data_IF_807635052740
#
_entry.id   IF_807635052740
#
_cell.length_a   1.000
_cell.length_b   1.000
_cell.length_c   1.000
_cell.angle_alpha   90.00
_cell.angle_beta   90.00
_cell.angle_gamma   90.00
#
_symmetry.space_group_name_H-M   'P 1'
#
loop_
_entity.id
_entity.type
_entity.pdbx_description
1 polymer ?
#
# COMPACT_ATOMS: atom_id res chain seq x y z
N UNK A 1 3.16 2.78 17.90
CA UNK A 1 4.68 2.67 18.90
C UNK A 1 5.86 2.02 18.04
N UNK A 2 6.68 2.79 18.70
CA UNK A 2 8.15 2.19 17.90
C UNK A 2 8.10 0.82 18.85
N UNK A 3 8.48 -0.18 17.83
CA UNK A 3 9.10 -1.68 18.68
C UNK A 3 9.89 -2.16 17.67
N UNK A 4 10.92 -2.92 18.54
CA UNK A 4 11.74 -3.56 17.28
C UNK A 4 12.12 -5.38 18.06
N UNK A 5 13.53 -5.83 17.73
CA UNK A 5 13.06 -7.14 17.61
C UNK A 5 12.95 -7.74 19.31
N UNK A 6 13.72 -6.99 19.92
CA UNK A 6 13.17 -7.84 21.40
C UNK A 6 12.08 -7.39 22.24
N UNK A 7 11.54 -6.11 21.65
CA UNK A 7 10.03 -5.48 21.80
C UNK A 7 8.65 -5.90 21.32
N UNK A 8 9.26 -6.39 20.34
CA UNK A 8 7.88 -6.74 19.93
C UNK A 8 7.15 -8.23 20.29
N UNK A 9 5.83 -7.87 19.90
CA UNK A 9 5.04 -9.14 20.94
C UNK A 9 3.70 -9.27 19.94
N UNK A 10 3.01 -10.52 20.48
CA UNK A 10 1.80 -11.12 19.74
C UNK A 10 0.97 -9.96 20.01
N UNK A 11 0.68 -9.18 20.87
CA UNK A 11 -0.42 -8.65 20.91
C UNK A 11 -0.09 -6.87 19.94
N UNK A 12 1.13 -6.31 20.00
CA UNK A 12 1.65 -5.30 19.24
C UNK A 12 0.95 -5.79 17.89
N UNK A 13 1.97 -6.81 17.12
CA UNK A 13 1.75 -6.95 16.14
C UNK A 13 0.44 -7.49 15.39
N UNK A 14 -0.60 -8.19 16.18
CA UNK A 14 -1.98 -8.10 16.04
C UNK A 14 -3.01 -6.92 15.57
N UNK A 15 -2.64 -5.86 16.51
CA UNK A 15 -2.96 -4.82 16.93
C UNK A 15 -2.51 -3.60 15.34
N UNK A 16 -1.10 -3.73 15.03
CA UNK A 16 -0.76 -3.62 13.75
C UNK A 16 -1.33 -4.05 12.77
N UNK A 17 -1.49 -5.60 12.58
CA UNK A 17 -2.07 -6.29 11.13
C UNK A 17 -3.56 -6.00 11.29
N UNK A 18 -4.06 -5.77 12.12
CA UNK A 18 -5.58 -5.24 12.37
C UNK A 18 -5.90 -4.05 11.70
N UNK A 19 -4.91 -2.82 12.02
CA UNK A 19 -4.90 -1.75 11.50
C UNK A 19 -5.00 -1.36 9.62
N UNK A 20 -3.46 -1.88 9.28
CA UNK A 20 -2.48 -1.96 8.59
C UNK A 20 -3.06 -2.63 7.34
N UNK A 21 -3.47 -3.74 7.47
CA UNK A 21 -3.58 -4.65 6.48
C UNK A 21 -5.42 -5.68 6.13
N UNK A 22 -6.07 -5.77 7.47
CA UNK A 22 -6.79 -6.50 7.81
C UNK A 22 -8.01 -5.42 7.34
N UNK A 23 -7.74 -3.66 8.04
CA UNK A 23 -8.84 -3.21 7.32
C UNK A 23 -8.58 -2.80 6.00
N UNK A 24 -7.97 -2.64 5.22
CA UNK A 24 -7.89 -2.50 3.94
C UNK A 24 -8.23 -3.84 2.90
N UNK A 25 -8.30 -4.72 4.12
CA UNK A 25 -8.73 -6.20 3.18
C UNK A 25 -9.92 -6.14 3.00
N UNK A 26 -10.98 -5.59 3.95
CA UNK A 26 -12.05 -5.38 4.15
C UNK A 26 -12.74 -4.56 3.12
N UNK A 27 -12.32 -3.30 3.34
CA UNK A 27 -12.21 -2.83 2.28
C UNK A 27 -12.55 -2.89 0.91
N UNK A 28 -11.22 -3.40 0.56
CA UNK A 28 -11.34 -3.92 -0.97
C UNK A 28 -12.69 -4.80 -1.03
N UNK A 29 -12.50 -6.21 -0.14
CA UNK A 29 -14.08 -6.88 -0.61
C UNK A 29 -15.41 -6.08 -0.22
N UNK A 30 -15.85 -4.84 0.80
CA UNK A 30 -16.66 -4.27 0.41
C UNK A 30 -16.84 -3.06 -0.81
N UNK A 31 -15.57 -3.02 -1.18
CA UNK A 31 -15.75 -2.37 -2.69
C UNK A 31 -16.53 -3.24 -3.72
N UNK A 32 -15.65 -4.24 -3.60
CA UNK A 32 -15.97 -5.69 -4.84
C UNK A 32 -17.29 -6.01 -5.10
N UNK A 33 -18.07 -5.87 -3.45
CA UNK A 33 -19.52 -6.39 -3.15
C UNK A 33 -20.45 -5.18 -4.02
N UNK A 34 -19.87 -4.23 -3.63
CA UNK A 34 -20.43 -3.06 -4.09
C UNK A 34 -20.59 -2.64 -5.26
N UNK A 35 -19.80 -3.19 -6.32
CA UNK A 35 -19.32 -3.24 -7.79
C UNK A 35 -20.53 -3.56 -8.36
N UNK A 36 -20.80 -3.20 -9.22
CA UNK A 36 -22.01 -4.45 -9.85
C UNK A 36 -21.07 -5.04 -10.77
N UNK A 37 -22.05 -6.34 -11.51
CA UNK A 37 -21.58 -6.97 -12.11
C UNK A 37 -21.28 -7.06 -13.38
N UNK A 38 -21.79 -5.81 -14.10
CA UNK A 38 -21.56 -5.18 -15.21
C UNK A 38 -20.16 -4.77 -15.65
N UNK A 39 -19.61 -4.45 -14.55
CA UNK A 39 -18.44 -4.00 -14.48
C UNK A 39 -17.26 -4.79 -14.98
N UNK A 40 -17.83 -6.38 -15.21
CA UNK A 40 -16.67 -6.95 -15.72
C UNK A 40 -16.83 -7.07 -17.02
N UNK A 41 -17.45 -6.52 -18.09
CA UNK A 41 -17.73 -5.86 -19.21
C UNK A 41 -17.60 -4.30 -19.57
N UNK A 42 -18.18 -3.50 -18.67
CA UNK A 42 -17.96 -2.51 -18.99
C UNK A 42 -16.53 -1.27 -18.30
N UNK A 43 -15.92 -1.13 -18.33
CA UNK A 43 -14.80 -0.47 -17.67
C UNK A 43 -15.08 0.70 -16.85
N UNK A 44 -16.24 1.53 -17.64
CA UNK A 44 -16.54 2.71 -16.83
C UNK A 44 -17.71 2.53 -15.77
N UNK A 45 -17.80 1.36 -15.11
CA UNK A 45 -18.80 0.69 -13.86
C UNK A 45 -17.27 0.76 -12.94
N UNK A 46 -16.08 -0.11 -13.00
CA UNK A 46 -15.12 -0.59 -12.37
C UNK A 46 -14.41 0.32 -11.48
N UNK A 47 -14.65 0.00 -10.37
CA UNK A 47 -13.73 0.40 -9.16
C UNK A 47 -12.25 0.34 -9.27
N UNK A 48 -11.74 1.30 -8.07
CA UNK A 48 -10.22 1.22 -7.70
C UNK A 48 -9.72 1.29 -6.16
N UNK A 49 -9.34 0.29 -5.87
CA UNK A 49 -8.28 0.70 -4.40
C UNK A 49 -7.21 1.28 -4.54
N UNK A 50 -7.03 1.76 -3.86
CA UNK A 50 -5.15 2.43 -3.89
C UNK A 50 -4.43 2.85 -2.69
N UNK A 51 -3.69 1.68 -2.38
CA UNK A 51 -3.14 1.91 -0.74
C UNK A 51 -1.74 2.52 -0.78
N UNK A 52 -1.95 3.54 -0.13
CA UNK A 52 -0.58 4.12 -0.03
C UNK A 52 0.60 3.99 1.42
N UNK A 53 1.69 3.64 0.65
CA UNK A 53 2.74 2.85 1.63
C UNK A 53 3.93 3.92 1.28
N UNK A 54 4.80 3.47 1.96
CA UNK A 54 6.00 4.59 2.67
C UNK A 54 7.38 3.75 2.32
N UNK A 55 8.56 4.87 2.91
CA UNK A 55 9.63 4.09 2.91
C UNK A 55 9.96 3.13 3.53
N UNK A 56 9.17 2.65 4.79
CA UNK A 56 9.45 1.67 5.35
C UNK A 56 9.19 0.18 4.24
N UNK A 57 8.67 0.07 3.71
CA UNK A 57 8.93 -0.91 2.40
C UNK A 57 10.11 -1.53 2.00
N UNK A 58 11.14 -0.43 1.38
CA UNK A 58 12.44 -0.45 0.87
C UNK A 58 13.38 -0.56 2.45
N UNK A 59 13.12 0.37 2.99
CA UNK A 59 14.47 0.72 4.18
C UNK A 59 13.65 0.87 5.34
N UNK A 60 13.37 -0.38 5.92
CA UNK A 60 12.67 -0.88 6.94
C UNK A 60 13.71 -0.02 8.26
N UNK A 61 12.79 0.57 9.17
CA UNK A 61 13.32 1.20 10.53
C UNK A 61 13.90 0.12 11.18
N UNK A 62 14.88 -0.20 11.72
CA UNK A 62 14.92 -1.61 13.07
C UNK A 62 13.69 -1.63 14.38
N UNK A 63 13.80 -0.14 14.88
CA UNK A 63 12.51 0.16 16.02
C UNK A 63 11.47 0.76 15.43
N UNK A 64 11.03 0.02 14.10
CA UNK A 64 9.65 0.40 13.97
C UNK A 64 9.20 -1.10 13.27
N UNK A 65 9.78 -2.17 13.57
CA UNK A 65 9.81 -3.53 13.23
C UNK A 65 8.11 -4.12 12.92
N UNK A 66 7.20 -3.90 13.46
CA UNK A 66 5.72 -3.94 12.89
C UNK A 66 5.57 -2.86 12.01
N UNK A 67 5.67 -1.95 11.77
CA UNK A 67 5.45 -1.48 10.73
C UNK A 67 6.04 -1.86 9.12
N UNK A 68 7.08 -1.83 8.99
CA UNK A 68 7.71 -2.29 8.35
C UNK A 68 7.48 -3.61 7.66
N UNK A 69 6.56 -4.54 8.75
CA UNK A 69 6.20 -5.81 7.97
C UNK A 69 4.75 -5.59 7.48
N UNK A 70 3.88 -4.38 8.05
CA UNK A 70 3.06 -4.29 8.02
C UNK A 70 3.26 -3.75 6.65
N UNK A 71 3.72 -3.27 6.50
CA UNK A 71 3.86 -2.40 5.03
C UNK A 71 4.62 -3.30 3.55
N UNK A 72 5.38 -4.54 4.30
CA UNK A 72 5.19 -5.79 3.08
C UNK A 72 4.48 -6.54 2.93
N UNK A 73 3.40 -6.26 3.67
CA UNK A 73 2.10 -7.38 4.27
C UNK A 73 1.21 -6.82 3.03
N UNK A 74 1.12 -5.29 3.58
CA UNK A 74 0.10 -4.82 2.38
C UNK A 74 0.62 -4.37 1.17
N UNK A 75 1.41 -4.63 0.64
CA UNK A 75 2.19 -4.76 -0.73
C UNK A 75 1.86 -5.37 -1.54
N UNK A 76 2.69 -6.76 -0.67
CA UNK A 76 1.90 -8.54 -1.00
C UNK A 76 0.34 -8.06 -1.53
N UNK A 77 -0.20 -7.82 -0.37
CA UNK A 77 -2.05 -8.06 -0.46
C UNK A 77 -2.31 -7.09 -1.71
N UNK A 78 -1.91 -6.10 -1.88
CA UNK A 78 -2.23 -5.22 -3.05
C UNK A 78 -1.89 -6.08 -4.50
N UNK A 79 -1.02 -6.88 -4.54
CA UNK A 79 -0.78 -8.05 -6.09
C UNK A 79 -1.38 -8.96 -5.36
N UNK A 80 -1.97 -9.69 -4.55
CA UNK A 80 -3.11 -10.65 -4.54
C UNK A 80 -4.13 -10.14 -4.66
N UNK A 81 -4.71 -9.31 -4.05
CA UNK A 81 -6.35 -8.44 -4.84
C UNK A 81 -6.75 -8.14 -6.13
N UNK A 82 -5.44 -7.16 -6.49
CA UNK A 82 -5.24 -6.84 -7.92
C UNK A 82 -5.93 -8.10 -8.71
N UNK A 83 -5.25 -8.92 -8.61
CA UNK A 83 -5.87 -10.78 -9.26
C UNK A 83 -6.81 -11.13 -8.83
N UNK A 84 -7.25 -10.99 -7.73
CA UNK A 84 -8.65 -11.89 -7.18
C UNK A 84 -10.08 -10.78 -7.42
N UNK A 85 -9.96 -9.31 -7.64
CA UNK A 85 -10.66 -8.93 -7.80
C UNK A 85 -10.80 -8.23 -9.08
N UNK A 86 -10.12 -8.93 -10.11
CA UNK A 86 -10.25 -8.68 -11.34
C UNK A 86 -11.37 -9.42 -12.55
N UNK A 87 -11.94 -8.57 -12.85
CA UNK A 87 -11.69 -7.18 -13.81
C UNK A 87 -12.35 -5.86 -13.27
N UNK A 88 -13.25 -6.38 -12.11
CA UNK A 88 -14.31 -5.44 -11.58
C UNK A 88 -13.69 -4.39 -10.39
N UNK A 89 -12.87 -4.85 -10.03
CA UNK A 89 -11.87 -3.87 -8.85
C UNK A 89 -10.96 -4.01 -9.45
N UNK A 90 -9.68 -2.67 -9.66
CA UNK A 90 -8.50 -2.37 -9.59
C UNK A 90 -8.17 -2.15 -8.58
N UNK A 91 -6.04 -2.91 -8.42
CA UNK A 91 -5.97 -2.59 -7.02
C UNK A 91 -4.12 -2.29 -7.67
N UNK A 92 -4.41 -0.93 -7.05
CA UNK A 92 -2.75 -0.18 -6.97
C UNK A 92 -2.40 0.33 -5.59
N UNK A 93 -1.09 0.22 -5.55
CA UNK A 93 -0.27 1.21 -5.02
C UNK A 93 0.83 2.21 -5.27
N UNK A 94 0.39 3.65 -4.16
CA UNK A 94 1.83 4.54 -4.36
C UNK A 94 2.37 4.28 -3.29
N UNK A 95 3.66 4.42 -3.15
CA UNK A 95 4.98 4.49 -2.35
C UNK A 95 5.19 6.12 -1.96
N UNK A 96 4.91 7.24 -1.13
CA UNK A 96 5.45 8.07 -0.81
C UNK A 96 6.74 8.67 -0.10
N UNK A 97 7.53 9.27 -0.64
CA UNK A 97 8.88 9.57 0.54
C UNK A 97 8.35 10.59 1.36
N UNK A 98 9.49 10.65 2.61
CA UNK A 98 9.54 11.41 3.64
C UNK A 98 9.07 13.08 3.11
N UNK A 99 9.92 13.43 1.87
CA UNK A 99 9.62 14.79 1.51
C UNK A 99 8.37 14.82 0.76
N UNK A 100 7.68 15.81 1.12
CA UNK A 100 6.53 16.26 0.60
C UNK A 100 6.16 16.54 -1.25
N UNK A 101 5.41 15.31 -1.62
CA UNK A 101 5.17 15.42 -3.02
C UNK A 101 3.79 15.25 -3.01
N UNK A 102 3.24 16.38 -2.39
CA UNK A 102 1.71 16.19 -2.36
C UNK A 102 1.01 16.05 -3.44
N UNK A 103 1.29 17.35 -4.04
CA UNK A 103 0.57 17.51 -5.79
C UNK A 103 1.26 16.17 -6.87
N UNK A 104 2.58 15.40 -6.53
CA UNK A 104 2.73 14.43 -7.39
C UNK A 104 2.09 13.25 -6.71
N UNK A 105 1.98 13.23 -5.37
CA UNK A 105 0.77 11.67 -4.90
C UNK A 105 -0.98 12.16 -5.21
N UNK A 106 -1.35 13.06 -5.17
CA UNK A 106 -2.47 13.39 -6.14
C UNK A 106 -3.05 12.79 -7.42
N UNK A 107 -1.47 13.46 -8.28
CA UNK A 107 -2.13 13.34 -9.57
C UNK A 107 -1.64 12.19 -9.93
N UNK A 108 -0.84 11.21 -8.91
CA UNK A 108 -0.69 9.77 -9.37
C UNK A 108 -1.83 9.31 -8.95
N UNK A 109 -2.47 9.30 -7.63
CA UNK A 109 -3.45 8.63 -7.35
C UNK A 109 -4.70 8.97 -8.35
N UNK A 110 -4.95 10.28 -8.83
CA UNK A 110 -6.26 10.44 -10.07
C UNK A 110 -5.52 9.78 -11.16
N UNK A 111 -4.56 9.85 -11.62
CA UNK A 111 -3.91 8.66 -12.69
C UNK A 111 -4.41 7.38 -12.68
N UNK A 112 -4.13 7.00 -11.23
CA UNK A 112 -4.65 5.52 -11.26
C UNK A 112 -5.70 4.92 -11.05
N UNK A 113 -6.88 6.23 -10.52
CA UNK A 113 -8.12 6.17 -10.31
C UNK A 113 -8.84 6.12 -11.58
N UNK A 114 -8.23 6.73 -12.93
CA UNK A 114 -8.91 7.05 -13.85
C UNK A 114 -8.36 6.04 -15.60
N UNK A 115 -7.14 5.01 -15.00
CA UNK A 115 -6.83 4.26 -16.06
C UNK A 115 -7.00 2.83 -15.78
N UNK A 116 -8.50 2.49 -16.80
CA UNK A 116 -8.74 1.31 -16.36
C UNK A 116 -7.88 0.36 -17.00
N UNK A 117 -6.45 0.39 -17.81
CA UNK A 117 -5.83 -0.91 -17.87
C UNK A 117 -4.82 -0.98 -17.13
N UNK A 118 -4.92 -0.03 -15.95
CA UNK A 118 -3.90 0.13 -14.25
C UNK A 118 -4.07 -0.69 -13.18
N UNK A 119 -3.46 -2.54 -13.26
CA UNK A 119 -3.75 -3.14 -11.62
C UNK A 119 -2.89 -3.97 -11.87
N UNK A 120 -2.93 -4.06 -10.10
CA UNK A 120 -1.61 -4.80 -9.86
C UNK A 120 0.06 -4.02 -9.47
N UNK A 121 -0.15 -2.87 -10.03
CA UNK A 121 0.86 -1.47 -10.37
C UNK A 121 1.38 -1.39 -9.00
N UNK A 122 2.63 -0.93 -8.71
CA UNK A 122 2.99 0.16 -8.17
C UNK A 122 4.00 1.28 -8.17
N UNK A 123 3.15 2.56 -7.70
CA UNK A 123 3.51 3.88 -8.30
C UNK A 123 4.67 4.35 -6.95
N UNK A 124 5.85 4.49 -7.19
CA UNK A 124 7.01 5.22 -6.18
C UNK A 124 6.99 6.82 -6.49
N UNK A 125 6.63 7.55 -5.62
CA UNK A 125 6.35 9.19 -5.93
C UNK A 125 6.94 9.53 -4.26
N UNK A 126 8.68 9.41 -4.92
CA UNK A 126 9.07 10.11 -3.77
C UNK A 126 10.78 10.69 -4.06
N UNK A 127 10.75 11.29 -5.06
CA UNK A 127 11.73 11.86 -6.16
C UNK A 127 12.92 10.89 -5.62
N UNK A 128 12.85 9.72 -6.03
CA UNK A 128 14.36 8.75 -5.84
C UNK A 128 14.68 8.05 -4.70
N UNK A 129 14.09 8.96 -3.20
CA UNK A 129 14.37 8.77 -2.39
C UNK A 129 15.14 7.27 -1.87
N UNK A 130 14.17 6.37 -2.38
CA UNK A 130 13.74 4.35 -2.60
C UNK A 130 15.18 4.29 -2.98
N UNK A 131 16.37 5.20 -3.80
CA UNK A 131 17.52 4.88 -4.72
C UNK A 131 18.40 4.96 -4.31
N UNK A 132 18.23 5.96 -2.85
CA UNK A 132 19.45 6.10 -2.07
C UNK A 132 19.40 5.60 -0.91
N UNK A 133 20.72 5.22 -0.19
CA UNK A 133 20.88 4.27 0.76
C UNK A 133 20.81 5.04 2.24
N UNK A 134 19.96 4.20 2.77
CA UNK A 134 19.77 5.30 4.13
C UNK A 134 21.28 5.66 4.64
N UNK A 135 20.81 7.06 5.44
CA UNK A 135 22.48 7.70 5.49
C UNK A 135 22.79 6.41 7.25
N UNK A 136 23.54 6.02 7.23
CA UNK A 136 24.48 5.26 7.69
C UNK A 136 24.15 6.16 9.74
N UNK A 137 22.98 5.54 10.27
CA UNK A 137 22.94 5.91 11.70
C UNK A 137 23.89 6.11 12.50
N UNK A 138 23.75 6.91 13.59
CA UNK A 138 24.98 6.49 14.88
C UNK A 138 25.79 5.96 14.57
N UNK A 139 27.05 5.74 14.45
CA UNK A 139 27.91 4.24 14.54
C UNK A 139 27.74 3.44 15.80
N UNK A 140 26.87 2.73 16.67
CA UNK A 140 26.83 2.24 17.67
C UNK A 140 27.83 1.60 17.84
#
# INVERSE_FOLDING_TARGET
GADDARTIDGATLAAALARNVTAPLALARALADATPDAARDDEALRACAIHVLDQALFHPAPAQLSHALMQAALSRATSALALALAPKVRVAALVRGRAPHADDIAAAACYLANAPGVTGATLTVDGGEHLVPPADGPNE
#
